data_IF_680136274548
#
_entry.id   IF_680136274548
#
_cell.length_a   1.000
_cell.length_b   1.000
_cell.length_c   1.000
_cell.angle_alpha   90.00
_cell.angle_beta   90.00
_cell.angle_gamma   90.00
#
_symmetry.space_group_name_H-M   'P 1'
#
loop_
_entity.id
_entity.type
_entity.pdbx_description
1 polymer ?
#
# COMPACT_ATOMS: atom_id res chain seq x y z
N UNK A 1 15.69 16.62 10.19
CA UNK A 1 16.37 15.61 10.75
C UNK A 1 15.16 14.70 11.41
N UNK A 2 14.62 13.63 11.21
CA UNK A 2 13.68 13.25 12.00
C UNK A 2 14.20 12.73 13.38
N UNK A 3 13.77 13.05 14.59
CA UNK A 3 13.88 12.18 15.86
C UNK A 3 13.51 10.71 15.67
N UNK A 4 13.93 10.01 16.01
CA UNK A 4 13.43 8.46 16.04
C UNK A 4 13.66 7.62 17.16
N UNK A 5 13.86 8.34 18.24
CA UNK A 5 14.03 8.01 19.44
C UNK A 5 12.82 7.62 20.45
N UNK A 6 11.90 7.76 19.89
CA UNK A 6 10.27 8.20 20.49
C UNK A 6 9.67 7.13 19.39
N UNK A 7 9.14 5.80 19.81
CA UNK A 7 8.74 5.04 19.39
C UNK A 7 6.86 5.27 19.79
N UNK A 8 5.94 5.71 19.61
CA UNK A 8 4.63 5.68 20.26
C UNK A 8 3.59 4.75 19.41
N UNK A 9 3.08 3.69 20.04
CA UNK A 9 2.17 3.02 19.65
C UNK A 9 0.58 3.83 19.83
N UNK A 10 0.19 3.94 18.55
CA UNK A 10 -0.77 5.08 18.58
C UNK A 10 -2.22 3.77 18.39
N UNK A 11 -1.98 2.85 17.99
CA UNK A 11 -3.15 1.86 17.99
C UNK A 11 -3.07 0.61 17.46
N UNK A 12 -3.71 -0.37 17.67
CA UNK A 12 -3.66 -1.97 17.74
C UNK A 12 -4.54 -2.79 17.68
N UNK A 13 -4.52 -3.73 16.82
CA UNK A 13 -5.94 -4.36 16.84
C UNK A 13 -5.32 -5.76 16.71
N UNK A 14 -6.43 -7.04 17.43
CA UNK A 14 -5.81 -8.28 17.16
C UNK A 14 -7.49 -8.46 16.22
N UNK A 15 -7.09 -9.86 15.78
CA UNK A 15 -8.01 -10.58 14.98
C UNK A 15 -8.36 -12.05 15.35
N UNK A 16 -9.21 -12.76 14.79
CA UNK A 16 -9.30 -14.54 14.73
C UNK A 16 -7.91 -14.79 13.33
N UNK A 17 -7.53 -15.99 13.66
CA UNK A 17 -6.68 -16.61 13.25
C UNK A 17 -7.38 -16.25 11.20
N UNK A 18 -8.47 -16.63 11.13
CA UNK A 18 -9.32 -16.76 9.86
C UNK A 18 -9.29 -15.38 8.85
N UNK A 19 -8.90 -14.56 9.46
CA UNK A 19 -8.78 -12.66 9.41
C UNK A 19 -7.58 -12.41 8.75
N UNK A 20 -7.54 -12.37 7.70
CA UNK A 20 -5.95 -11.38 6.73
C UNK A 20 -5.29 -10.00 7.00
N UNK A 21 -4.43 -9.86 7.35
CA UNK A 21 -3.94 -9.19 7.96
C UNK A 21 -4.29 -7.72 6.99
N UNK A 22 -4.32 -7.62 5.85
CA UNK A 22 -4.66 -6.61 4.81
C UNK A 22 -5.95 -6.28 5.48
N UNK A 23 -7.06 -6.79 5.38
CA UNK A 23 -8.29 -6.36 6.18
C UNK A 23 -8.11 -6.15 7.63
N UNK A 24 -7.48 -6.58 8.31
CA UNK A 24 -7.16 -5.82 9.32
C UNK A 24 -6.40 -4.86 9.10
N UNK A 25 -5.35 -4.12 8.67
CA UNK A 25 -4.95 -3.20 8.61
C UNK A 25 -5.69 -2.06 8.08
N UNK A 26 -6.90 -2.56 7.47
CA UNK A 26 -7.60 -1.28 6.80
C UNK A 26 -8.21 -0.37 7.35
N UNK A 27 -8.72 -0.27 8.76
CA UNK A 27 -9.64 0.59 9.56
C UNK A 27 -8.71 1.41 10.19
N UNK A 28 -7.05 1.26 9.94
CA UNK A 28 -6.10 2.16 10.44
C UNK A 28 -5.66 3.13 9.46
N UNK A 29 -5.92 3.06 8.28
CA UNK A 29 -6.04 4.04 6.69
C UNK A 29 -6.75 4.97 7.19
N UNK A 30 -7.78 5.17 8.16
CA UNK A 30 -8.40 6.56 8.26
C UNK A 30 -7.74 7.31 9.96
N UNK A 31 -7.03 6.66 10.26
CA UNK A 31 -6.18 7.14 11.34
C UNK A 31 -5.08 7.77 10.90
N UNK A 32 -4.17 7.71 9.63
CA UNK A 32 -2.91 8.28 9.53
C UNK A 32 -3.06 9.43 9.20
N UNK A 33 -1.97 10.52 9.65
CA UNK A 33 -1.81 11.83 8.83
C UNK A 33 -1.78 12.46 7.74
N UNK A 34 -2.12 13.44 7.43
CA UNK A 34 -1.62 13.65 5.99
C UNK A 34 0.08 14.35 5.80
N UNK A 35 0.62 14.30 5.12
CA UNK A 35 1.81 14.82 5.16
C UNK A 35 2.59 14.02 5.92
N UNK A 36 2.21 12.67 5.23
CA UNK A 36 3.24 11.26 6.31
C UNK A 36 3.83 10.08 5.25
N UNK A 37 4.70 9.42 5.62
CA UNK A 37 5.54 8.26 4.77
C UNK A 37 5.04 7.25 6.04
N UNK A 38 4.31 6.43 5.69
CA UNK A 38 3.95 4.94 6.46
C UNK A 38 4.91 3.93 5.57
N UNK A 39 5.42 3.27 6.46
CA UNK A 39 6.46 1.91 6.46
C UNK A 39 5.90 0.85 6.47
N UNK A 40 5.40 -0.11 5.83
CA UNK A 40 4.53 -1.42 5.50
C UNK A 40 5.95 -2.29 5.88
N UNK A 41 5.31 -3.36 6.52
CA UNK A 41 6.27 -4.76 5.92
C UNK A 41 5.89 -5.67 4.67
N UNK A 42 6.51 -6.58 4.06
CA UNK A 42 6.37 -6.96 2.83
C UNK A 42 4.85 -7.48 2.84
N UNK A 43 4.07 -7.98 3.52
CA UNK A 43 3.09 -9.11 4.12
C UNK A 43 1.60 -7.93 3.55
N UNK A 44 1.90 -6.83 3.64
CA UNK A 44 0.90 -5.46 3.45
C UNK A 44 1.17 -5.96 1.97
N UNK A 45 1.97 -5.99 0.92
CA UNK A 45 1.75 -5.75 -0.68
C UNK A 45 0.05 -6.22 -1.33
N UNK A 46 -0.48 -5.34 -1.06
CA UNK A 46 -1.86 -5.70 -1.93
C UNK A 46 -2.48 -4.18 -2.44
N UNK A 47 -2.83 -4.30 -3.12
CA UNK A 47 -3.20 -2.68 -4.36
C UNK A 47 -4.53 -2.36 -3.80
N UNK A 48 -5.36 -2.64 -2.94
CA UNK A 48 -5.97 -1.91 -2.07
C UNK A 48 -6.05 -1.39 -1.18
N UNK A 49 -5.24 -2.04 -0.35
CA UNK A 49 -4.62 -1.15 0.90
C UNK A 49 -3.58 -0.17 0.58
N UNK A 50 -2.35 -0.44 -0.32
CA UNK A 50 -1.72 1.05 -0.66
C UNK A 50 -2.54 2.15 -1.88
N UNK A 51 -3.46 1.76 -2.41
CA UNK A 51 -3.82 2.61 -3.54
C UNK A 51 -5.11 3.38 -2.07
N UNK A 52 -5.74 2.83 -1.30
CA UNK A 52 -6.63 3.48 0.10
C UNK A 52 -5.62 4.27 0.57
N UNK A 53 -4.79 3.95 1.23
CA UNK A 53 -3.47 4.60 1.88
C UNK A 53 -3.58 5.91 1.09
N UNK A 54 -2.97 5.95 -0.29
CA UNK A 54 -2.39 7.17 -0.93
C UNK A 54 -3.53 8.10 -1.02
N UNK A 55 -4.97 7.30 -1.26
CA UNK A 55 -6.02 8.34 -1.62
C UNK A 55 -7.31 8.62 -0.72
N UNK A 56 -7.11 8.40 0.55
CA UNK A 56 -7.76 8.38 1.68
C UNK A 56 -7.04 9.88 2.37
N UNK A 57 -6.52 10.85 1.81
CA UNK A 57 -6.13 11.94 2.61
C UNK A 57 -5.24 12.56 1.59
N UNK A 58 -4.60 14.01 2.22
CA UNK A 58 -3.43 14.58 1.25
C UNK A 58 -1.89 14.12 1.73
N UNK A 59 -1.26 14.11 0.82
CA UNK A 59 0.33 13.64 1.00
C UNK A 59 0.20 12.87 1.67
N UNK A 60 -0.08 11.13 1.12
CA UNK A 60 0.25 10.18 1.72
C UNK A 60 0.89 9.22 1.05
N UNK A 61 2.13 9.13 1.40
CA UNK A 61 3.23 8.13 1.25
C UNK A 61 3.30 6.53 1.74
N UNK A 62 4.12 5.91 1.54
CA UNK A 62 4.04 4.58 1.56
C UNK A 62 5.59 3.94 1.26
N UNK A 63 6.34 3.16 1.89
CA UNK A 63 7.44 2.35 1.94
C UNK A 63 7.03 1.04 2.16
N UNK A 64 7.51 0.05 1.20
CA UNK A 64 7.25 -1.17 1.43
C UNK A 64 8.75 -2.27 0.69
N UNK A 65 9.47 -3.06 1.39
CA UNK A 65 10.31 -4.01 1.12
C UNK A 65 10.12 -4.70 -0.04
N UNK A 66 10.46 -4.84 -1.34
CA UNK A 66 10.16 -5.36 -2.57
C UNK A 66 9.85 -6.37 -2.21
N UNK A 67 8.84 -7.80 -2.38
CA UNK A 67 8.48 -9.28 -2.65
C UNK A 67 9.59 -9.85 -3.48
N UNK A 68 10.26 -10.82 -3.10
CA UNK A 68 11.18 -11.36 -4.03
C UNK A 68 10.02 -11.99 -5.00
N UNK A 69 10.76 -12.17 -6.36
CA UNK A 69 9.65 -12.28 -7.69
C UNK A 69 8.16 -11.67 -7.39
N UNK A 70 7.72 -10.54 -7.17
CA UNK A 70 6.63 -9.45 -7.28
C UNK A 70 6.86 -9.00 -8.78
N UNK A 71 5.56 -9.35 -9.42
CA UNK A 71 5.00 -9.00 -11.31
C UNK A 71 4.41 -7.80 -10.92
N UNK A 72 5.40 -6.93 -11.95
CA UNK A 72 4.81 -5.85 -12.45
C UNK A 72 4.78 -5.63 -13.85
N UNK A 73 4.49 -4.63 -14.37
CA UNK A 73 4.82 -3.78 -16.24
C UNK A 73 5.78 -2.72 -15.68
N UNK A 74 6.84 -2.66 -16.24
CA UNK A 74 7.56 -1.96 -16.37
C UNK A 74 6.79 -0.56 -17.58
N UNK A 75 6.48 1.19 -17.07
CA UNK A 75 6.16 1.85 -17.71
C UNK A 75 7.00 3.08 -18.28
N UNK A 76 8.27 3.04 -17.75
CA UNK A 76 9.60 3.75 -18.15
C UNK A 76 10.18 2.64 -19.36
N UNK A 77 10.91 3.38 -20.17
CA UNK A 77 11.30 2.84 -21.31
C UNK A 77 13.07 2.24 -21.27
N UNK A 78 13.32 2.75 -20.15
CA UNK A 78 14.33 2.43 -20.15
C UNK A 78 14.38 1.97 -18.15
N UNK A 79 15.22 1.31 -17.86
CA UNK A 79 16.17 0.28 -16.25
C UNK A 79 16.65 1.42 -15.84
N UNK A 80 16.13 2.06 -14.88
CA UNK A 80 17.12 3.05 -13.65
C UNK A 80 17.09 2.77 -12.15
N UNK A 81 17.63 3.46 -11.18
CA UNK A 81 17.71 2.88 -9.95
C UNK A 81 16.20 3.06 -9.80
N UNK A 82 15.62 4.22 -10.01
CA UNK A 82 14.28 4.70 -9.98
C UNK A 82 13.37 4.39 -11.10
N UNK A 83 12.63 3.09 -10.47
CA UNK A 83 11.46 2.77 -12.00
C UNK A 83 9.99 2.65 -11.90
N UNK A 84 9.19 3.77 -12.78
CA UNK A 84 7.89 3.39 -12.71
C UNK A 84 6.92 2.46 -13.05
N UNK A 85 6.19 1.31 -12.51
CA UNK A 85 6.04 0.06 -12.70
C UNK A 85 4.26 0.37 -12.59
N UNK A 86 3.58 -0.68 -13.14
CA UNK A 86 2.67 -0.71 -12.63
C UNK A 86 2.16 -2.14 -12.53
N UNK A 87 1.53 -2.21 -11.07
CA UNK A 87 1.26 -3.33 -10.40
C UNK A 87 0.19 -4.17 -11.01
N UNK A 88 0.65 -5.72 -10.87
CA UNK A 88 -0.32 -6.73 -11.54
C UNK A 88 -1.35 -7.15 -10.33
N UNK A 89 -2.53 -6.29 -10.61
CA UNK A 89 -3.57 -6.70 -9.97
C UNK A 89 -4.33 -7.93 -10.41
N UNK A 90 -5.03 -9.17 -9.80
CA UNK A 90 -5.86 -10.00 -9.68
C UNK A 90 -7.22 -9.71 -9.92
N UNK A 91 -7.31 -10.28 -11.65
CA UNK A 91 -9.51 -10.53 -11.69
C UNK A 91 -10.30 -10.27 -10.77
N UNK A 92 -9.83 -11.17 -9.65
CA UNK A 92 -10.96 -10.96 -8.09
C UNK A 92 -10.66 -9.62 -7.42
N UNK A 93 -9.22 -9.27 -7.43
CA UNK A 93 -9.19 -7.76 -7.02
C UNK A 93 -10.04 -6.82 -7.37
N UNK A 94 -9.53 -7.12 -8.99
CA UNK A 94 -10.41 -6.06 -10.20
C UNK A 94 -11.50 -5.87 -9.62
N UNK A 95 -12.18 -7.09 -9.32
CA UNK A 95 -14.09 -7.01 -9.01
C UNK A 95 -14.57 -6.58 -7.84
N UNK A 96 -13.55 -6.88 -7.07
CA UNK A 96 -14.22 -6.27 -5.68
C UNK A 96 -13.60 -4.40 -5.41
N UNK A 97 -12.79 -3.65 -6.31
CA UNK A 97 -12.57 -2.35 -6.42
C UNK A 97 -12.69 -1.62 -7.89
N UNK A 98 -13.21 -1.28 -7.93
CA UNK A 98 -13.67 -0.63 -9.40
C UNK A 98 -12.62 0.45 -9.90
N UNK A 99 -12.33 0.88 -8.79
CA UNK A 99 -10.46 2.47 -8.74
C UNK A 99 -9.95 1.54 -9.82
N UNK A 100 -9.72 0.13 -9.90
CA UNK A 100 -8.45 -0.26 -10.51
C UNK A 100 -8.39 -0.52 -11.92
N UNK A 101 -9.57 -0.07 -12.61
CA UNK A 101 -9.78 -0.01 -13.63
C UNK A 101 -9.62 0.97 -14.50
N UNK A 102 -8.64 0.73 -15.62
CA UNK A 102 -7.49 1.59 -16.15
C UNK A 102 -9.31 2.93 -16.83
N UNK A 103 -9.18 3.99 -16.49
CA UNK A 103 -10.11 4.85 -17.56
C UNK A 103 -9.88 4.33 -19.22
N UNK A 104 -10.99 4.29 -19.51
CA UNK A 104 -11.11 4.06 -20.95
C UNK A 104 -10.40 4.13 -21.73
N UNK A 105 -9.78 3.22 -22.79
CA UNK A 105 -9.19 3.76 -24.06
C UNK A 105 -9.69 4.92 -24.86
#
# INVERSE_FOLDING_TARGET
MMNVRSHVIVDAAISPYRRGEIPLAMPFIDSLPDNSVTLLDKGFYGAGLLLSLQNSGANRHWLLPAKKGVKYTLLDDEESDDMRVEMKVSPQARKKNLTYLKPGK
#
